data_IF_012273170980
#
_entry.id   IF_012273170980
#
_cell.length_a   1.000
_cell.length_b   1.000
_cell.length_c   1.000
_cell.angle_alpha   90.00
_cell.angle_beta   90.00
_cell.angle_gamma   90.00
#
_symmetry.space_group_name_H-M   'P 1'
#
loop_
_entity.id
_entity.type
_entity.pdbx_description
1 polymer ?
#
# COMPACT_ATOMS: atom_id res chain seq x y z
N UNK A 1 -30.15 13.75 10.49
CA UNK A 1 -30.51 11.95 9.58
C UNK A 1 -29.27 11.64 9.52
N UNK A 2 -30.09 10.08 9.53
CA UNK A 2 -28.76 8.85 9.02
C UNK A 2 -27.94 9.74 8.12
N UNK A 3 -28.34 9.94 6.92
CA UNK A 3 -26.79 10.35 5.66
C UNK A 3 -26.48 11.21 6.58
N UNK A 4 -26.39 12.07 7.21
CA UNK A 4 -25.31 13.19 7.45
C UNK A 4 -24.27 12.68 8.81
N UNK A 5 -24.66 11.08 9.33
CA UNK A 5 -23.76 10.33 10.30
C UNK A 5 -22.34 10.26 9.11
N UNK A 6 -22.90 9.25 8.48
CA UNK A 6 -21.67 9.01 7.52
C UNK A 6 -20.88 9.91 6.62
N UNK A 7 -21.53 11.01 6.07
CA UNK A 7 -20.38 11.82 5.74
C UNK A 7 -19.57 12.89 6.39
N UNK A 8 -20.28 12.80 8.32
CA UNK A 8 -18.95 13.28 9.32
C UNK A 8 -18.70 12.71 9.26
N UNK A 9 -18.52 10.75 9.64
CA UNK A 9 -17.60 10.26 9.87
C UNK A 9 -16.38 9.86 8.99
N UNK A 10 -16.90 10.40 7.59
CA UNK A 10 -15.79 10.10 6.53
C UNK A 10 -14.56 11.83 6.67
N UNK A 11 -15.65 12.76 7.00
CA UNK A 11 -15.19 14.03 6.57
C UNK A 11 -13.94 14.50 7.89
N UNK A 12 -13.70 13.34 8.92
CA UNK A 12 -12.99 13.72 9.88
C UNK A 12 -11.36 13.92 9.16
N UNK A 13 -11.05 12.77 8.54
CA UNK A 13 -9.56 12.79 7.66
C UNK A 13 -9.64 13.36 6.00
N UNK A 14 -10.89 13.65 5.41
CA UNK A 14 -11.18 13.82 4.43
C UNK A 14 -9.64 14.97 3.84
N UNK A 15 -10.07 15.80 4.22
CA UNK A 15 -8.68 16.51 3.57
C UNK A 15 -7.07 16.45 3.86
N UNK A 16 -6.46 15.32 4.67
CA UNK A 16 -5.81 14.82 4.61
C UNK A 16 -5.60 13.31 4.21
N UNK A 17 -6.33 13.11 3.50
CA UNK A 17 -6.67 11.65 2.61
C UNK A 17 -5.94 11.46 1.66
N UNK A 18 -5.70 10.22 0.64
CA UNK A 18 -5.13 9.74 -0.48
C UNK A 18 -6.34 8.62 -0.70
N UNK A 19 -7.02 8.23 -1.34
CA UNK A 19 -7.94 7.40 -1.98
C UNK A 19 -7.79 6.94 -3.22
N UNK A 20 -7.05 5.20 -3.49
CA UNK A 20 -6.62 5.08 -4.86
C UNK A 20 -7.54 3.79 -4.83
N UNK A 21 -7.78 3.29 -6.01
CA UNK A 21 -8.32 1.78 -6.15
C UNK A 21 -8.09 1.15 -7.51
N UNK A 22 -8.10 -0.62 -7.53
CA UNK A 22 -8.04 -0.98 -8.86
C UNK A 22 -8.16 -2.12 -8.99
N UNK A 23 -9.20 -2.46 -9.59
CA UNK A 23 -9.82 -3.73 -10.32
C UNK A 23 -8.19 -4.95 -10.75
N UNK A 24 -7.91 -5.93 -10.28
CA UNK A 24 -7.58 -7.26 -10.29
C UNK A 24 -7.97 -8.45 -10.32
N UNK A 25 -7.71 -9.00 -12.00
CA UNK A 25 -8.38 -10.52 -12.41
C UNK A 25 -7.37 -11.51 -11.27
N UNK A 26 -7.82 -11.25 -10.70
CA UNK A 26 -7.70 -12.72 -9.77
C UNK A 26 -7.82 -12.76 -7.95
N UNK A 27 -8.55 -13.36 -7.44
CA UNK A 27 -9.76 -13.71 -6.26
C UNK A 27 -8.61 -12.99 -5.38
N UNK A 28 -9.15 -12.43 -4.35
CA UNK A 28 -8.38 -12.21 -2.61
C UNK A 28 -7.37 -12.60 -2.23
N UNK A 29 -7.00 -13.82 -2.39
CA UNK A 29 -6.30 -15.34 -1.69
C UNK A 29 -5.30 -14.74 -2.76
N UNK A 30 -5.34 -14.75 -3.93
CA UNK A 30 -3.60 -14.27 -4.69
C UNK A 30 -3.79 -12.79 -4.55
N UNK A 31 -4.25 -12.24 -4.83
CA UNK A 31 -3.81 -10.53 -4.54
C UNK A 31 -3.16 -10.42 -2.84
N UNK A 32 -4.00 -10.90 -1.94
CA UNK A 32 -3.38 -11.00 -0.33
C UNK A 32 -1.68 -11.39 -0.37
N UNK A 33 -1.77 -12.83 -1.39
CA UNK A 33 -0.49 -13.23 -1.08
C UNK A 33 0.75 -12.42 -1.46
N UNK A 34 0.49 -11.52 -2.52
CA UNK A 34 1.26 -10.68 -3.16
C UNK A 34 1.90 -9.79 -2.04
N UNK A 35 1.25 -9.87 -0.29
CA UNK A 35 1.76 -8.71 0.48
C UNK A 35 2.56 -9.49 1.75
N UNK A 36 2.53 -10.85 1.85
CA UNK A 36 3.30 -11.82 2.80
C UNK A 36 4.06 -12.00 2.92
N UNK A 37 4.83 -12.40 1.75
CA UNK A 37 6.06 -12.59 1.82
C UNK A 37 7.36 -11.56 0.99
N UNK A 38 8.34 -11.47 1.56
CA UNK A 38 9.09 -10.11 0.69
C UNK A 38 9.73 -10.62 -0.19
N UNK A 39 9.67 -12.01 -0.72
CA UNK A 39 9.99 -12.11 -2.41
C UNK A 39 9.01 -11.58 -2.82
N UNK A 40 7.52 -11.94 -2.64
CA UNK A 40 6.63 -11.43 -3.44
C UNK A 40 6.76 -9.65 -3.43
N UNK A 41 6.68 -9.05 -2.14
CA UNK A 41 6.56 -7.98 -1.91
C UNK A 41 7.88 -6.95 -2.46
N UNK A 42 8.66 -7.37 -2.31
CA UNK A 42 9.75 -6.64 -3.36
C UNK A 42 10.17 -6.44 -4.76
N UNK A 43 8.85 -7.59 -5.28
CA UNK A 43 8.91 -7.56 -7.05
C UNK A 43 8.11 -6.55 -7.34
N UNK A 44 7.29 -6.33 -6.66
CA UNK A 44 5.90 -5.17 -7.67
C UNK A 44 5.98 -3.54 -6.28
N UNK A 45 6.37 -3.39 -5.26
CA UNK A 45 6.46 -2.38 -4.31
C UNK A 45 7.13 -1.21 -4.90
N UNK A 46 6.17 -0.35 -4.97
CA UNK A 46 6.40 1.37 -4.99
C UNK A 46 6.26 1.81 -6.96
N UNK A 47 6.28 3.12 -7.34
CA UNK A 47 5.77 3.59 -8.44
C UNK A 47 7.16 2.93 -9.60
N UNK A 48 6.83 2.88 -10.65
CA UNK A 48 7.30 2.39 -12.19
C UNK A 48 8.75 2.63 -11.82
N UNK A 49 9.37 2.12 -11.99
CA UNK A 49 10.92 1.94 -12.58
C UNK A 49 11.40 1.77 -11.28
N UNK A 50 11.13 1.61 -9.48
CA UNK A 50 11.88 1.97 -8.63
C UNK A 50 11.89 0.32 -8.15
N UNK A 51 13.01 0.08 -7.04
CA UNK A 51 13.25 -1.65 -6.74
C UNK A 51 13.32 -1.17 -5.10
N UNK A 52 13.29 -2.07 -4.59
CA UNK A 52 13.63 -2.04 -3.42
C UNK A 52 14.88 -3.43 -2.64
N UNK A 53 15.59 -3.01 -1.88
CA UNK A 53 16.40 -3.61 -1.01
C UNK A 53 16.07 -3.47 0.74
N UNK A 54 15.55 -4.81 0.86
CA UNK A 54 14.92 -4.84 2.06
C UNK A 54 16.08 -5.32 3.26
N UNK A 55 16.18 -4.80 4.55
CA UNK A 55 16.94 -5.27 5.33
C UNK A 55 16.50 -6.12 6.43
N UNK A 56 14.87 -6.02 6.53
CA UNK A 56 14.40 -7.06 7.88
C UNK A 56 12.85 -7.20 7.07
N UNK A 57 12.49 -8.43 7.57
CA UNK A 57 10.86 -8.42 6.88
C UNK A 57 10.37 -9.64 8.12
N UNK A 58 8.83 -8.78 8.65
CA UNK A 58 8.37 -9.86 9.72
C UNK A 58 6.43 -9.48 9.14
N UNK A 59 6.09 -10.02 8.23
CA UNK A 59 4.66 -10.06 7.85
C UNK A 59 4.27 -10.82 9.47
N UNK A 60 3.52 -9.74 10.20
CA UNK A 60 2.61 -10.34 11.40
C UNK A 60 2.18 -9.00 11.93
N UNK A 61 1.54 -9.06 12.82
CA UNK A 61 0.93 -7.75 13.60
C UNK A 61 1.87 -7.24 14.56
N UNK A 62 2.72 -6.04 14.40
CA UNK A 62 3.50 -5.59 15.31
C UNK A 62 5.06 -5.71 14.72
N UNK A 63 5.30 -6.68 13.87
CA UNK A 63 6.27 -6.68 12.71
C UNK A 63 6.62 -5.68 11.71
N UNK A 64 7.57 -5.86 11.02
CA UNK A 64 8.36 -4.10 10.48
C UNK A 64 8.82 -4.85 9.13
N UNK A 65 8.59 -3.97 8.13
CA UNK A 65 9.89 -3.78 7.35
C UNK A 65 10.56 -3.06 6.88
N UNK A 66 11.43 -2.78 7.06
CA UNK A 66 12.81 -2.35 7.01
C UNK A 66 13.53 -2.64 5.36
N UNK A 67 13.62 -1.23 4.94
CA UNK A 67 13.77 -1.39 3.32
C UNK A 67 14.52 0.10 2.80
N UNK A 68 15.05 -0.01 1.95
CA UNK A 68 15.29 1.24 0.82
C UNK A 68 14.79 0.97 -0.36
N UNK A 69 14.25 2.31 -0.94
CA UNK A 69 13.41 2.14 -1.84
C UNK A 69 14.41 2.96 -3.19
N UNK A 70 14.80 1.90 -4.28
CA UNK A 70 15.33 2.66 -4.97
C UNK A 70 14.71 3.65 -5.81
N UNK A 71 14.95 4.60 -6.16
CA UNK A 71 14.35 5.30 -7.57
C UNK A 71 14.96 5.34 -8.74
N UNK A 72 14.65 5.72 -10.15
CA UNK A 72 15.31 4.89 -10.88
C UNK A 72 16.21 6.40 -11.73
N UNK A 73 16.13 7.50 -10.89
CA UNK A 73 17.27 8.47 -10.59
C UNK A 73 18.11 8.35 -9.89
N UNK A 74 18.67 7.00 -9.30
CA UNK A 74 19.99 6.73 -8.34
C UNK A 74 19.50 7.76 -6.85
N UNK A 75 18.16 7.68 -6.30
CA UNK A 75 18.18 8.69 -5.15
C UNK A 75 17.48 7.23 -4.31
N UNK A 76 18.26 6.93 -3.57
CA UNK A 76 17.47 6.20 -2.08
C UNK A 76 16.95 6.64 -1.29
N UNK A 77 15.33 5.88 -0.88
CA UNK A 77 14.73 6.42 0.13
C UNK A 77 14.61 5.11 0.96
N UNK A 78 14.82 5.94 2.41
CA UNK A 78 14.82 4.83 3.82
C UNK A 78 13.53 4.64 3.90
N UNK A 79 12.79 3.48 4.27
CA UNK A 79 11.33 3.17 3.98
C UNK A 79 11.15 2.20 5.36
N UNK A 80 10.30 2.49 6.30
CA UNK A 80 9.81 1.45 6.94
C UNK A 80 8.24 1.40 7.33
N UNK A 81 7.89 -0.03 7.48
CA UNK A 81 6.66 -0.03 7.48
C UNK A 81 6.26 -1.22 8.64
N UNK A 82 5.33 -0.99 9.66
CA UNK A 82 5.14 -1.48 10.71
C UNK A 82 3.57 -2.13 10.32
N UNK A 83 3.22 -3.46 10.23
CA UNK A 83 1.84 -4.57 9.71
C UNK A 83 1.09 -4.02 11.46
N UNK A 84 -0.26 -3.36 11.03
CA UNK A 84 -0.84 -2.86 12.45
C UNK A 84 -2.07 -3.98 12.84
N UNK A 85 -2.43 -4.17 11.18
CA UNK A 85 -3.93 -5.51 11.56
C UNK A 85 -3.56 -6.15 9.91
N UNK A 86 -3.94 -7.51 10.18
CA UNK A 86 -3.72 -8.13 9.51
C UNK A 86 -4.91 -9.29 9.46
N UNK A 87 -5.73 -9.42 7.99
CA UNK A 87 -7.36 -10.07 8.45
C UNK A 87 -7.04 -10.72 7.00
N UNK A 88 -6.72 -11.73 6.92
CA UNK A 88 -6.69 -12.17 5.42
C UNK A 88 -8.04 -12.91 5.18
N UNK A 89 -8.61 -12.68 3.66
CA UNK A 89 -7.81 -12.22 2.33
C UNK A 89 -8.27 -10.92 2.22
N UNK A 90 -8.58 -10.09 3.46
CA UNK A 90 -10.12 -8.84 3.60
C UNK A 90 -9.47 -7.40 3.41
N UNK A 91 -7.77 -7.78 4.28
CA UNK A 91 -7.80 -6.17 5.05
C UNK A 91 -6.30 -6.13 5.70
N UNK A 92 -5.32 -5.23 5.39
CA UNK A 92 -4.03 -4.88 5.75
C UNK A 92 -4.09 -3.45 6.35
N UNK A 93 -3.44 -3.25 7.73
CA UNK A 93 -3.47 -1.91 7.93
C UNK A 93 -1.97 -1.57 8.49
N UNK A 94 -1.31 -0.60 7.49
CA UNK A 94 -0.25 -0.44 8.04
C UNK A 94 0.45 1.11 8.19
N UNK A 95 1.51 1.36 8.94
CA UNK A 95 2.07 2.66 9.43
C UNK A 95 3.20 2.56 8.20
N UNK A 96 3.81 3.60 7.90
CA UNK A 96 4.35 4.02 6.62
C UNK A 96 5.55 5.18 7.03
N UNK A 97 6.26 5.10 7.23
CA UNK A 97 7.34 6.40 7.17
C UNK A 97 9.13 6.11 7.31
N UNK A 98 10.19 6.64 7.33
CA UNK A 98 11.53 6.58 7.01
C UNK A 98 11.72 5.77 7.96
N UNK A 99 11.86 5.34 8.99
CA UNK A 99 12.11 4.72 10.15
C UNK A 99 10.99 4.43 11.67
N UNK A 100 11.77 4.27 12.01
CA UNK A 100 10.21 3.77 14.05
C UNK A 100 10.70 5.16 14.21
N UNK A 101 9.41 5.50 14.75
CA UNK A 101 9.31 6.69 15.43
C UNK A 101 8.90 7.95 14.63
N UNK A 102 9.27 7.87 13.27
CA UNK A 102 9.08 8.95 12.49
C UNK A 102 7.80 9.72 12.50
N UNK A 103 8.24 10.91 13.25
CA UNK A 103 6.38 11.57 13.42
C UNK A 103 5.74 11.87 12.23
N UNK A 104 6.25 11.84 11.11
CA UNK A 104 5.42 12.17 9.51
C UNK A 104 4.57 10.61 9.35
N UNK A 105 5.08 9.55 10.08
CA UNK A 105 4.74 8.59 9.51
C UNK A 105 3.06 8.50 9.23
N UNK A 106 2.26 7.85 8.48
CA UNK A 106 1.31 7.71 7.72
C UNK A 106 1.05 6.19 7.89
N UNK A 107 -0.57 6.36 8.04
CA UNK A 107 -0.92 5.01 7.88
C UNK A 107 -1.64 4.58 6.30
N UNK A 108 -1.87 3.89 6.37
CA UNK A 108 -2.57 2.98 4.77
C UNK A 108 -3.18 1.97 5.17
N UNK A 109 -4.47 1.94 4.94
CA UNK A 109 -5.86 0.61 4.92
C UNK A 109 -5.61 0.45 3.47
N UNK A 110 -5.30 -1.01 3.49
CA UNK A 110 -5.86 -1.76 1.97
C UNK A 110 -7.10 -2.43 2.54
N UNK A 111 -7.75 -2.77 1.68
CA UNK A 111 -8.81 -3.70 1.50
C UNK A 111 -8.95 -4.45 0.25
N UNK A 112 -9.70 -5.34 0.32
CA UNK A 112 -9.66 -6.32 -0.83
C UNK A 112 -10.89 -6.60 -0.30
N UNK A 113 -11.63 -6.60 -1.57
CA UNK A 113 -12.80 -6.79 -1.94
C UNK A 113 -13.41 -7.50 -3.21
N UNK A 114 -14.17 -8.74 -3.13
CA UNK A 114 -15.09 -9.37 -4.18
C UNK A 114 -15.40 -8.55 -5.27
N UNK A 115 -14.70 -8.58 -6.31
CA UNK A 115 -15.29 -8.18 -7.56
C UNK A 115 -15.81 -9.34 -8.71
N UNK A 116 -16.95 -9.74 -8.58
CA UNK A 116 -17.22 -10.97 -8.88
C UNK A 116 -15.58 -12.20 -8.77
N UNK A 117 -15.48 -12.55 -9.91
CA UNK A 117 -14.40 -13.51 -9.69
C UNK A 117 -12.90 -12.75 -9.48
N UNK A 118 -13.21 -11.41 -9.51
CA UNK A 118 -12.09 -10.43 -9.81
C UNK A 118 -11.89 -9.51 -7.77
N UNK A 119 -10.80 -8.67 -8.09
CA UNK A 119 -10.90 -8.28 -6.51
C UNK A 119 -10.41 -6.78 -6.61
N UNK A 120 -11.45 -5.91 -6.37
CA UNK A 120 -11.05 -4.69 -5.97
C UNK A 120 -10.22 -4.28 -4.79
N UNK A 121 -9.07 -4.19 -5.17
CA UNK A 121 -8.31 -3.42 -4.32
C UNK A 121 -8.53 -1.90 -3.49
N UNK A 122 -8.29 -1.38 -2.56
CA UNK A 122 -8.51 0.04 -2.08
C UNK A 122 -7.33 0.29 -1.15
N UNK A 123 -6.61 1.18 -1.84
CA UNK A 123 -5.77 1.96 -0.48
C UNK A 123 -5.83 2.98 -0.23
N UNK A 124 -6.18 3.30 1.07
CA UNK A 124 -6.51 4.63 1.76
C UNK A 124 -5.29 5.02 2.89
N UNK A 125 -4.77 6.24 2.43
CA UNK A 125 -3.80 6.63 2.83
C UNK A 125 -3.82 7.78 4.27
N UNK A 126 -3.87 7.88 4.98
CA UNK A 126 -4.25 9.21 5.76
C UNK A 126 -2.73 9.46 6.50
N UNK A 127 -2.32 11.14 6.53
CA UNK A 127 -1.47 11.23 6.65
C UNK A 127 -1.55 12.42 7.90
N UNK A 128 -0.65 12.30 8.86
CA UNK A 128 -0.61 13.07 10.12
C UNK A 128 -1.47 14.89 9.99
N UNK A 129 -1.23 15.41 9.11
CA UNK A 129 -1.47 16.59 8.71
C UNK A 129 -2.35 17.13 7.45
N UNK A 130 -3.06 17.74 6.85
CA UNK A 130 -3.32 18.05 5.51
C UNK A 130 -2.47 18.73 4.82
N UNK A 131 -1.37 19.34 5.66
CA UNK A 131 -0.32 19.93 5.14
C UNK A 131 0.81 18.79 4.42
N UNK A 132 1.11 17.63 4.91
CA UNK A 132 2.01 16.45 4.97
C UNK A 132 1.41 15.83 3.34
N UNK A 133 -0.20 16.02 3.58
CA UNK A 133 -0.78 15.24 2.37
C UNK A 133 -0.55 16.18 1.29
N UNK A 134 -0.47 17.29 1.29
CA UNK A 134 -0.78 18.31 0.06
C UNK A 134 0.90 18.13 -0.33
N UNK A 135 1.98 18.12 0.69
CA UNK A 135 3.58 17.98 0.01
C UNK A 135 3.63 16.14 -0.66
N UNK A 136 3.10 15.71 -0.53
CA UNK A 136 3.57 13.84 -0.94
C UNK A 136 2.21 14.08 -2.17
N UNK A 137 1.44 15.16 -2.66
CA UNK A 137 0.91 14.98 -3.75
C UNK A 137 1.21 15.74 -4.73
N UNK A 138 1.61 17.19 -4.22
CA UNK A 138 2.25 18.40 -5.26
C UNK A 138 3.73 18.00 -5.38
N UNK A 139 4.47 17.59 -4.37
CA UNK A 139 6.22 17.46 -4.57
C UNK A 139 6.70 15.99 -4.78
N UNK A 140 5.87 15.13 -4.41
CA UNK A 140 6.18 13.32 -4.48
C UNK A 140 5.48 12.75 -5.16
N UNK A 141 3.90 13.62 -5.98
CA UNK A 141 3.41 12.57 -6.78
C UNK A 141 2.93 11.28 -6.10
N UNK A 142 2.61 11.59 -5.20
CA UNK A 142 1.47 10.32 -4.89
C UNK A 142 0.50 9.45 -5.05
N UNK A 143 -0.21 10.63 -5.62
CA UNK A 143 -1.45 9.71 -6.35
C UNK A 143 -0.94 8.56 -7.73
N UNK A 144 0.11 9.85 -8.91
CA UNK A 144 0.59 8.79 -9.61
C UNK A 144 0.99 7.92 -9.02
N UNK A 145 1.74 8.04 -8.31
CA UNK A 145 3.23 6.52 -7.40
C UNK A 145 2.44 5.81 -7.13
N UNK A 146 1.41 5.66 -6.39
CA UNK A 146 0.50 4.85 -5.59
C UNK A 146 -0.87 4.52 -6.74
N UNK A 147 -1.07 4.74 -8.07
CA UNK A 147 -1.95 3.76 -9.07
C UNK A 147 -0.44 2.91 -10.04
N UNK A 148 0.81 3.83 -10.15
CA UNK A 148 1.33 2.97 -10.71
C UNK A 148 1.88 1.84 -9.80
N UNK A 149 2.26 1.69 -8.29
CA UNK A 149 2.04 0.94 -7.53
C UNK A 149 1.03 -0.23 -7.51
N UNK A 150 -0.23 0.32 -7.58
CA UNK A 150 -1.32 -0.38 -7.38
C UNK A 150 -1.38 -1.55 -9.03
N UNK A 151 -0.99 -1.02 -10.36
CA UNK A 151 -0.80 -1.33 -11.52
C UNK A 151 0.61 -2.00 -11.33
N UNK A 152 1.54 -2.41 -10.77
CA UNK A 152 2.49 -3.04 -10.45
C UNK A 152 1.96 -4.49 -9.91
N UNK A 153 1.31 -4.27 -8.80
CA UNK A 153 0.97 -5.43 -7.92
C UNK A 153 -0.25 -6.25 -8.85
N UNK A 154 -0.71 -5.48 -9.60
CA UNK A 154 -2.02 -6.04 -11.24
C UNK A 154 -1.07 -7.29 -11.61
N UNK A 155 -0.38 -6.83 -12.12
CA UNK A 155 1.08 -7.26 -13.23
C UNK A 155 1.48 -8.43 -12.45
N UNK A 156 1.94 -8.15 -11.33
CA UNK A 156 2.85 -9.73 -10.78
C UNK A 156 1.87 -10.45 -10.05
N UNK A 157 0.58 -10.35 -9.60
CA UNK A 157 -0.58 -11.00 -8.99
C UNK A 157 -0.87 -12.15 -10.37
N UNK A 158 -1.40 -11.40 -11.39
CA UNK A 158 -1.58 -11.93 -12.77
C UNK A 158 -0.72 -12.44 -13.57
N UNK A 159 0.69 -12.20 -13.48
CA UNK A 159 1.84 -12.83 -14.33
C UNK A 159 2.26 -13.81 -13.83
N UNK A 160 2.46 -13.85 -12.38
CA UNK A 160 3.10 -14.74 -11.56
C UNK A 160 3.07 -15.59 -10.26
N UNK A 161 1.60 -15.05 -9.83
CA UNK A 161 1.57 -15.97 -8.73
C UNK A 161 0.16 -16.54 -9.33
N UNK A 162 -0.28 -16.12 -9.86
CA UNK A 162 -1.50 -16.51 -10.60
C UNK A 162 -1.07 -18.18 -11.31
N UNK A 163 -0.43 -17.40 -12.16
CA UNK A 163 0.13 -18.50 -13.34
C UNK A 163 1.11 -19.62 -12.40
N UNK A 164 1.54 -19.48 -11.52
CA UNK A 164 2.16 -20.79 -10.70
C UNK A 164 3.70 -20.46 -11.22
N UNK A 165 4.42 -19.02 -11.59
CA UNK A 165 5.68 -19.32 -12.55
C UNK A 165 6.53 -18.55 -11.55
N UNK A 166 6.34 -18.08 -10.15
CA UNK A 166 6.95 -17.29 -9.58
C UNK A 166 8.09 -18.08 -8.55
N UNK A 167 8.40 -19.08 -8.82
CA UNK A 167 9.93 -19.97 -8.06
C UNK A 167 10.77 -19.57 -8.81
#
# INVERSE_FOLDING_TARGET
GATGRGASAQSATADREIVISRVIDAPRELVFEAFTEVRHLSRWWGPEGFTTTTRSFEFRVGGEWDFVLHGPDGTDYQEWISWTEIAPPERIVLRHGESRGDPNAFESVLTFAPHGAATRIEMRTVFPTKELRDEAVDKYHAIEGGQQTLNNLAAYVTEIIRNGVED
#
